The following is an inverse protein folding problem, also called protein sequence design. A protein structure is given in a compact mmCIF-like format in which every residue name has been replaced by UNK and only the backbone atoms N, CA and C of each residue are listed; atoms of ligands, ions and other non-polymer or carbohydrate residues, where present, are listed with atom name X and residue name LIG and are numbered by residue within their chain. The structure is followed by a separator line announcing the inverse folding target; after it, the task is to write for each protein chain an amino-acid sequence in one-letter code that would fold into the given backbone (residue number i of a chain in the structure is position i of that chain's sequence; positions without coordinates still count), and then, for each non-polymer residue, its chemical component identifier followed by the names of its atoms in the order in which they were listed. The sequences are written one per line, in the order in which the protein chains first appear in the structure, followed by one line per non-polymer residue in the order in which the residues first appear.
data_IF_000582047643
#
_entry.id   IF_000582047643
#
_cell.length_a   1.000
_cell.length_b   1.000
_cell.length_c   1.000
_cell.angle_alpha   90.00
_cell.angle_beta   90.00
_cell.angle_gamma   90.00
#
_symmetry.space_group_name_H-M   'P 1'
#
loop_
_entity.id
_entity.type
_entity.pdbx_description
1 polymer ?
#
# COMPACT_ATOMS: atom_id res chain seq x y z
N UNK A 1 27.01 -8.18 9.67
CA UNK A 1 28.45 -8.71 10.85
C UNK A 1 28.89 -10.07 9.86
N UNK A 2 28.14 -11.03 9.97
CA UNK A 2 28.20 -12.02 9.07
C UNK A 2 29.24 -12.51 7.91
N UNK A 3 29.01 -11.71 6.96
CA UNK A 3 29.80 -11.47 5.89
C UNK A 3 31.37 -11.04 6.13
N UNK A 4 31.28 -9.93 6.66
CA UNK A 4 32.35 -9.26 6.99
C UNK A 4 33.41 -9.59 7.70
N UNK A 5 32.66 -11.01 8.68
CA UNK A 5 33.47 -11.39 9.75
C UNK A 5 34.23 -13.12 8.46
N UNK A 6 33.36 -13.75 7.75
CA UNK A 6 33.92 -14.53 6.67
C UNK A 6 34.91 -14.14 5.49
N UNK A 7 34.70 -12.99 5.43
CA UNK A 7 35.92 -12.56 4.53
C UNK A 7 36.89 -12.21 5.62
N UNK A 8 37.49 -11.55 6.34
CA UNK A 8 38.17 -11.04 7.12
C UNK A 8 38.78 -12.85 7.66
N UNK A 9 38.00 -13.84 7.69
CA UNK A 9 38.56 -15.51 7.96
C UNK A 9 39.00 -15.66 7.10
N UNK A 10 39.19 -15.30 5.08
CA UNK A 10 39.77 -16.10 4.47
C UNK A 10 38.34 -17.02 3.91
N UNK A 11 37.33 -17.03 4.25
CA UNK A 11 37.02 -18.20 3.95
C UNK A 11 36.39 -17.75 2.21
N UNK A 12 35.87 -18.96 1.68
CA UNK A 12 36.00 -19.16 -0.17
C UNK A 12 34.44 -18.63 -0.09
N UNK A 13 34.07 -17.39 -0.42
CA UNK A 13 32.83 -16.64 -0.79
C UNK A 13 32.50 -16.55 -2.33
N UNK A 14 31.44 -16.67 -2.67
CA UNK A 14 30.88 -16.40 -4.06
C UNK A 14 30.04 -15.71 -4.52
N UNK A 15 29.81 -14.64 -4.84
CA UNK A 15 28.84 -14.21 -5.38
C UNK A 15 27.88 -14.50 -6.33
N UNK A 16 26.75 -14.67 -6.55
CA UNK A 16 26.04 -14.72 -7.38
C UNK A 16 24.61 -14.09 -7.89
N UNK A 17 24.70 -13.60 -9.14
CA UNK A 17 24.30 -12.87 -9.87
C UNK A 17 22.79 -12.94 -10.22
N UNK A 18 22.10 -12.18 -9.18
CA UNK A 18 20.67 -12.28 -9.46
C UNK A 18 20.19 -11.57 -10.19
N UNK A 19 19.14 -12.10 -11.41
CA UNK A 19 18.46 -11.04 -12.34
C UNK A 19 16.58 -10.97 -11.97
N UNK A 20 16.33 -11.52 -10.60
CA UNK A 20 14.96 -10.92 -11.01
C UNK A 20 14.84 -9.94 -9.99
N UNK A 21 13.28 -9.49 -9.87
CA UNK A 21 13.24 -8.36 -9.12
C UNK A 21 13.34 -8.87 -7.51
N UNK A 22 13.99 -7.70 -7.19
CA UNK A 22 14.65 -7.56 -5.95
C UNK A 22 14.21 -5.95 -5.19
N UNK A 23 13.79 -5.92 -3.87
CA UNK A 23 14.15 -4.15 -3.50
C UNK A 23 14.12 -3.82 -1.92
N UNK A 24 14.95 -3.43 -1.88
CA UNK A 24 15.25 -3.36 -0.12
C UNK A 24 14.34 -1.91 0.52
N UNK A 25 13.53 -2.53 1.28
CA UNK A 25 12.00 -1.93 1.57
C UNK A 25 12.89 -1.70 3.33
N UNK A 26 13.89 -0.41 3.53
CA UNK A 26 14.34 0.19 4.58
C UNK A 26 13.89 1.44 4.70
N UNK A 27 12.87 2.04 4.06
CA UNK A 27 12.29 3.35 3.87
C UNK A 27 11.07 3.62 3.84
N UNK A 28 10.79 4.54 3.99
CA UNK A 28 9.27 5.03 3.67
C UNK A 28 8.48 5.21 2.79
N UNK A 29 9.52 5.93 1.89
CA UNK A 29 9.76 6.00 0.23
C UNK A 29 9.80 4.56 -0.08
N UNK A 30 10.89 4.07 -0.05
CA UNK A 30 10.74 1.89 -0.66
C UNK A 30 9.58 0.89 -0.62
N UNK A 31 8.96 1.27 0.84
CA UNK A 31 8.09 0.60 1.10
C UNK A 31 6.80 1.07 0.43
N UNK A 32 6.49 2.49 0.14
CA UNK A 32 5.37 2.81 -0.78
C UNK A 32 5.66 2.35 -2.53
N UNK A 33 7.13 2.90 -2.73
CA UNK A 33 7.35 2.55 -4.44
C UNK A 33 7.01 1.07 -4.45
N UNK A 34 7.25 -0.16 -3.33
CA UNK A 34 7.50 -1.67 -3.35
C UNK A 34 6.12 -1.64 -4.06
N UNK A 35 5.04 -1.48 -3.13
CA UNK A 35 3.63 -1.35 -3.21
C UNK A 35 3.21 -0.92 -4.56
N UNK A 36 3.69 0.01 -5.19
CA UNK A 36 3.79 0.36 -6.29
C UNK A 36 4.24 0.10 -7.36
N UNK A 37 4.91 -0.50 -7.06
CA UNK A 37 5.67 -1.75 -8.08
C UNK A 37 5.07 -3.06 -9.04
N UNK A 38 3.82 -3.15 -7.83
CA UNK A 38 2.90 -4.35 -8.47
C UNK A 38 1.88 -3.70 -9.19
N UNK A 39 1.41 -2.43 -9.74
CA UNK A 39 0.41 -1.79 -9.66
C UNK A 39 0.63 -1.66 -11.46
N UNK A 40 -0.25 -1.26 -12.63
CA UNK A 40 0.06 -1.10 -13.75
C UNK A 40 -0.46 -2.23 -15.06
N UNK A 41 -0.23 -2.04 -16.01
CA UNK A 41 -0.57 -3.11 -17.02
C UNK A 41 1.08 -4.14 -17.50
N UNK A 42 1.91 -3.35 -17.63
CA UNK A 42 2.84 -4.48 -17.00
C UNK A 42 3.78 -3.85 -15.76
N UNK A 43 3.67 -4.67 -14.72
CA UNK A 43 4.31 -4.03 -13.25
C UNK A 43 5.54 -4.36 -13.58
N UNK A 44 6.39 -3.93 -12.08
CA UNK A 44 7.88 -4.10 -11.99
C UNK A 44 7.74 -5.54 -11.72
N UNK A 45 6.81 -5.75 -10.44
CA UNK A 45 6.66 -7.60 -10.35
C UNK A 45 5.29 -7.71 -10.22
N UNK A 46 4.85 -8.54 -11.43
CA UNK A 46 3.49 -9.18 -11.26
C UNK A 46 3.41 -10.76 -10.47
N UNK A 47 2.91 -10.01 -9.06
CA UNK A 47 2.45 -11.11 -8.45
C UNK A 47 0.73 -12.53 -9.00
N UNK A 48 0.49 -12.02 -10.24
CA UNK A 48 -0.47 -12.76 -10.59
C UNK A 48 -0.11 -13.64 -11.87
N UNK A 49 1.48 -13.67 -12.25
CA UNK A 49 2.01 -14.45 -13.12
C UNK A 49 1.98 -15.71 -12.40
N UNK A 50 1.31 -16.53 -14.07
CA UNK A 50 1.68 -18.22 -13.97
C UNK A 50 2.90 -18.47 -13.63
N UNK A 51 3.64 -17.99 -13.55
CA UNK A 51 5.26 -18.24 -13.68
C UNK A 51 5.54 -17.64 -12.33
N UNK A 52 5.02 -17.38 -11.23
CA UNK A 52 5.56 -16.99 -10.05
C UNK A 52 5.21 -18.21 -9.30
N UNK A 53 5.71 -18.68 -8.82
CA UNK A 53 5.45 -19.55 -7.41
C UNK A 53 4.72 -19.42 -6.40
N UNK A 54 3.62 -20.24 -5.63
CA UNK A 54 2.23 -19.26 -5.32
C UNK A 54 3.12 -18.61 -4.30
N UNK A 55 3.06 -17.22 -3.85
CA UNK A 55 3.16 -16.96 -2.46
C UNK A 55 2.49 -17.03 -1.82
N UNK A 56 2.98 -17.84 -0.41
CA UNK A 56 1.89 -18.33 0.99
C UNK A 56 2.65 -17.39 1.93
N UNK A 57 1.27 -17.09 2.03
CA UNK A 57 1.35 -15.88 3.43
C UNK A 57 0.27 -16.21 4.27
N UNK A 58 0.47 -15.79 5.62
CA UNK A 58 -0.69 -16.44 6.73
C UNK A 58 -1.94 -15.10 6.08
N UNK A 59 -2.93 -15.85 6.03
CA UNK A 59 -4.41 -15.55 5.58
C UNK A 59 -5.07 -15.67 6.11
N UNK A 60 -5.84 -15.03 6.67
CA UNK A 60 -7.14 -14.35 7.33
C UNK A 60 -8.48 -15.37 7.33
N UNK A 61 -8.37 -15.71 5.74
CA UNK A 61 -9.82 -16.20 5.23
C UNK A 61 -11.19 -14.92 5.58
N UNK A 62 -10.93 -13.94 4.79
CA UNK A 62 -11.68 -13.18 4.99
C UNK A 62 -13.01 -13.25 3.68
N UNK A 63 -14.06 -12.80 3.55
CA UNK A 63 -15.20 -12.60 2.25
C UNK A 63 -14.90 -12.09 0.99
N UNK A 64 -15.10 -12.37 -0.15
CA UNK A 64 -14.89 -12.00 -1.42
C UNK A 64 -14.81 -10.28 -1.11
N UNK A 65 -14.52 -9.16 -1.62
CA UNK A 65 -13.92 -7.74 -1.98
C UNK A 65 -15.82 -7.55 -2.05
N UNK A 66 -16.23 -6.51 -1.96
CA UNK A 66 -17.32 -5.89 -2.42
C UNK A 66 -17.63 -4.91 -2.76
N UNK A 67 -17.26 -4.33 -4.16
CA UNK A 67 -17.44 -2.97 -5.01
C UNK A 67 -18.82 -2.68 -5.54
N UNK A 68 -19.01 -1.46 -4.92
CA UNK A 68 -20.58 -0.72 -4.73
C UNK A 68 -20.81 -0.34 -6.36
N UNK A 69 -21.56 0.04 -6.88
CA UNK A 69 -22.30 0.59 -8.02
C UNK A 69 -21.73 1.54 -8.65
N UNK A 70 -21.08 2.34 -7.65
CA UNK A 70 -21.01 3.73 -7.79
C UNK A 70 -19.80 4.21 -7.32
N UNK A 71 -19.06 2.97 -7.06
CA UNK A 71 -17.78 3.08 -6.84
C UNK A 71 -16.63 3.18 -8.16
N UNK A 72 -15.54 3.61 -7.80
CA UNK A 72 -14.77 4.11 -8.85
C UNK A 72 -13.03 3.54 -8.63
N UNK A 73 -13.30 2.62 -9.21
CA UNK A 73 -11.73 1.67 -9.32
C UNK A 73 -10.92 1.54 -10.29
N UNK A 74 -9.72 2.09 -10.44
CA UNK A 74 -8.96 2.09 -11.48
C UNK A 74 -7.04 1.91 -11.20
N UNK A 75 -6.44 1.23 -11.62
CA UNK A 75 -5.12 0.50 -11.13
C UNK A 75 -4.83 0.31 -9.49
N UNK A 76 -5.63 -0.76 -9.05
CA UNK A 76 -5.66 -0.69 -7.86
C UNK A 76 -5.68 -2.61 -7.32
N UNK A 77 -4.43 -2.68 -6.05
CA UNK A 77 -4.91 -4.35 -5.77
C UNK A 77 -6.41 -3.74 -4.67
N UNK A 78 -7.07 -4.87 -4.31
CA UNK A 78 -8.47 -4.74 -3.26
C UNK A 78 -8.16 -6.23 -2.81
N UNK A 79 -7.73 -6.45 -1.65
CA UNK A 79 -7.80 -7.64 -1.02
C UNK A 79 -9.21 -8.23 -0.50
N UNK A 80 -9.40 -9.36 0.38
CA UNK A 80 -10.15 -10.25 0.85
C UNK A 80 -10.64 -9.29 2.07
N UNK A 81 -11.93 -9.23 2.17
CA UNK A 81 -13.37 -8.19 2.37
C UNK A 81 -12.93 -6.75 2.37
N UNK A 82 -12.39 -6.27 1.50
CA UNK A 82 -12.62 -4.96 1.19
C UNK A 82 -14.25 -4.60 0.74
N UNK A 83 -14.66 -3.45 1.15
CA UNK A 83 -15.78 -2.80 0.71
C UNK A 83 -15.11 -1.29 0.31
N UNK A 84 -15.98 -1.02 -1.18
CA UNK A 84 -15.36 -0.18 -1.95
C UNK A 84 -16.66 0.80 -1.95
N UNK A 85 -16.95 1.82 -1.54
CA UNK A 85 -17.82 2.74 -2.04
C UNK A 85 -17.81 4.23 -2.27
N UNK A 86 -16.58 4.03 -2.56
CA UNK A 86 -15.69 5.37 -3.14
C UNK A 86 -14.74 5.70 -4.44
N UNK A 87 -13.94 6.39 -4.45
CA UNK A 87 -13.02 6.42 -5.53
C UNK A 87 -11.39 5.84 -5.22
N UNK A 88 -11.46 4.77 -5.83
CA UNK A 88 -9.77 4.05 -5.45
C UNK A 88 -9.15 4.04 -6.44
N UNK A 89 -7.93 4.75 -6.96
CA UNK A 89 -7.22 4.87 -8.33
C UNK A 89 -5.25 4.45 -7.74
N UNK A 90 -4.77 4.05 -8.22
CA UNK A 90 -3.55 3.35 -8.26
C UNK A 90 -2.99 3.32 -6.66
N UNK A 91 -3.61 2.27 -6.38
CA UNK A 91 -3.62 1.89 -4.72
C UNK A 91 -3.73 0.79 -4.42
N UNK A 92 -3.13 0.14 -3.20
CA UNK A 92 -2.79 -1.09 -2.77
C UNK A 92 -4.29 -0.86 -1.80
N UNK A 93 -5.08 -1.82 -1.44
CA UNK A 93 -6.14 -1.59 -0.32
C UNK A 93 -5.85 -2.94 -0.04
N UNK A 94 -5.20 -3.33 1.45
CA UNK A 94 -5.62 -4.55 1.98
C UNK A 94 -6.92 -4.84 2.86
N UNK A 95 -6.49 -6.29 3.60
CA UNK A 95 -7.86 -6.78 3.95
C UNK A 95 -8.56 -6.42 4.96
N UNK A 96 -9.87 -6.35 4.63
CA UNK A 96 -10.95 -6.20 5.62
C UNK A 96 -11.14 -4.46 5.68
N UNK A 97 -10.54 -3.91 4.78
CA UNK A 97 -10.70 -2.28 4.33
C UNK A 97 -12.06 -1.89 3.66
N UNK A 98 -12.51 -0.39 4.52
CA UNK A 98 -13.70 -0.12 4.25
C UNK A 98 -13.13 1.64 3.64
N UNK A 99 -13.56 1.47 2.33
CA UNK A 99 -13.68 2.87 1.51
C UNK A 99 -15.33 2.97 1.66
N UNK A 100 -15.81 4.55 2.36
CA UNK A 100 -16.86 5.03 2.26
C UNK A 100 -17.17 5.93 1.09
N UNK A 101 -18.57 5.76 1.26
CA UNK A 101 -19.05 6.56 -0.24
C UNK A 101 -18.53 8.11 -0.64
N UNK A 102 -18.33 8.58 -1.64
CA UNK A 102 -17.28 9.82 -2.36
C UNK A 102 -16.03 10.53 -1.56
N UNK A 103 -15.90 8.93 -0.52
CA UNK A 103 -14.09 8.93 -0.29
C UNK A 103 -13.28 8.81 -1.12
N UNK A 104 -12.17 9.44 -1.20
CA UNK A 104 -11.47 9.59 -2.45
C UNK A 104 -9.75 8.49 -1.97
N UNK A 105 -9.42 7.67 -2.03
CA UNK A 105 -8.00 6.98 -2.36
C UNK A 105 -7.33 7.08 -3.42
N UNK A 106 -6.12 7.30 -3.24
CA UNK A 106 -4.99 8.13 -4.35
C UNK A 106 -3.44 7.88 -4.61
N UNK A 107 -2.94 7.41 -4.89
CA UNK A 107 -1.49 7.00 -5.05
C UNK A 107 -1.13 6.53 -3.39
N UNK A 108 -2.26 5.53 -3.29
CA UNK A 108 -1.75 5.27 -1.90
C UNK A 108 -2.09 3.99 -1.20
N UNK A 109 -1.27 3.10 -0.11
CA UNK A 109 -1.29 2.01 0.45
C UNK A 109 -1.93 2.06 1.97
N UNK A 110 -3.09 1.07 1.75
CA UNK A 110 -4.39 0.68 3.11
C UNK A 110 -4.12 -0.21 3.34
N UNK A 111 -3.17 -0.62 4.64
CA UNK A 111 -3.19 -1.28 5.91
C UNK A 111 -4.51 -2.34 6.07
N UNK A 112 -4.45 -3.19 6.64
CA UNK A 112 -5.70 -3.89 7.02
C UNK A 112 -6.25 -3.09 8.23
N UNK A 113 -7.69 -3.80 7.84
CA UNK A 113 -8.59 -2.82 8.81
C UNK A 113 -8.91 -1.98 8.98
N UNK A 114 -8.32 -0.83 7.92
CA UNK A 114 -8.67 0.63 7.77
C UNK A 114 -10.24 1.42 7.16
N UNK A 115 -11.09 1.62 8.36
CA UNK A 115 -11.97 2.30 8.07
C UNK A 115 -12.03 3.91 6.79
N UNK A 116 -11.98 4.13 6.10
CA UNK A 116 -12.02 5.86 5.71
C UNK A 116 -13.51 5.64 5.59
N UNK A 117 -14.05 6.74 6.22
CA UNK A 117 -15.21 7.56 6.60
C UNK A 117 -15.51 8.06 4.74
N UNK A 118 -16.98 8.30 5.04
CA UNK A 118 -17.61 8.98 3.42
C UNK A 118 -17.71 10.60 3.64
N UNK A 119 -17.04 10.86 2.14
CA UNK A 119 -16.17 12.20 1.85
C UNK A 119 -14.55 12.32 2.39
N UNK A 120 -13.67 11.53 3.22
CA UNK A 120 -12.82 11.80 3.32
C UNK A 120 -11.81 11.54 1.89
N UNK A 121 -10.34 12.31 2.03
CA UNK A 121 -9.61 12.35 1.16
C UNK A 121 -8.40 11.54 1.37
N UNK A 122 -7.57 10.56 0.96
CA UNK A 122 -6.59 10.20 1.13
C UNK A 122 -4.97 9.98 -0.26
N UNK A 123 -4.19 10.89 -0.45
CA UNK A 123 -3.30 10.77 -1.09
C UNK A 123 -1.82 10.74 -1.16
N UNK A 124 -1.01 9.86 -1.99
CA UNK A 124 0.26 9.62 -1.44
C UNK A 124 0.67 9.83 -0.13
N UNK A 125 -0.41 8.53 0.46
CA UNK A 125 0.06 8.46 2.12
C UNK A 125 0.23 6.78 2.40
N UNK A 126 0.54 6.28 3.21
CA UNK A 126 0.71 5.02 3.71
C UNK A 126 -0.30 5.08 4.95
N UNK A 127 -1.40 4.51 5.12
CA UNK A 127 -2.00 4.39 6.54
C UNK A 127 -1.92 2.87 7.30
N UNK A 128 -1.61 2.83 8.23
CA UNK A 128 -1.16 2.16 9.08
C UNK A 128 -2.53 1.23 9.79
N UNK A 129 -1.95 0.18 9.92
CA UNK A 129 -3.68 -1.25 10.52
C UNK A 129 -4.27 -0.29 11.40
N UNK A 130 -5.81 -0.93 11.59
CA UNK A 130 -6.59 -0.29 12.39
C UNK A 130 -7.02 0.74 12.46
N UNK A 131 -6.83 1.81 11.79
CA UNK A 131 -6.94 3.44 11.37
C UNK A 131 -7.97 3.79 11.15
N UNK A 132 -8.58 5.07 11.64
CA UNK A 132 -10.25 5.38 11.13
C UNK A 132 -9.96 6.80 10.82
N UNK A 133 -10.13 7.14 9.32
CA UNK A 133 -10.37 8.58 8.69
C UNK A 133 -11.74 8.78 9.12
N UNK A 134 -11.78 9.66 9.78
CA UNK A 134 -13.40 10.27 9.98
C UNK A 134 -13.97 10.95 8.66
N UNK A 135 -14.87 11.95 8.41
CA UNK A 135 -15.62 12.31 7.59
C UNK A 135 -14.81 13.70 7.36
N UNK A 136 -14.63 14.06 5.96
CA UNK A 136 -13.51 14.82 5.56
C UNK A 136 -12.55 15.28 5.98
N UNK A 137 -12.23 14.06 6.66
CA UNK A 137 -10.64 14.23 7.10
C UNK A 137 -9.76 13.98 5.69
N UNK A 138 -8.84 14.92 5.42
CA UNK A 138 -7.48 14.99 5.01
C UNK A 138 -6.51 14.28 5.04
N UNK A 139 -6.01 13.51 4.55
CA UNK A 139 -4.43 12.58 4.44
C UNK A 139 -3.75 12.83 2.62
N UNK A 140 -2.36 13.84 3.42
CA UNK A 140 -1.67 14.10 2.06
C UNK A 140 -2.06 15.59 1.78
N UNK A 141 -1.79 16.31 1.05
CA UNK A 141 -2.09 17.19 0.48
C UNK A 141 -1.70 17.63 -1.07
N UNK A 142 -2.42 18.31 -1.74
CA UNK A 142 -1.90 18.59 -3.26
C UNK A 142 -0.79 19.67 -2.98
N UNK A 143 0.25 18.78 -3.36
CA UNK A 143 1.84 19.69 -3.82
C UNK A 143 1.79 20.29 -4.59
N UNK A 144 2.25 21.52 -4.53
CA UNK A 144 2.61 22.81 -5.38
C UNK A 144 3.82 21.73 -6.37
N UNK A 145 3.48 22.17 -7.80
CA UNK A 145 4.25 21.93 -8.76
C UNK A 145 5.65 22.43 -8.65
N UNK A 146 6.41 21.14 -8.50
CA UNK A 146 8.53 21.35 -8.48
C UNK A 146 8.98 20.65 -6.72
N UNK A 147 8.07 20.80 -6.02
CA UNK A 147 8.28 19.85 -4.62
C UNK A 147 8.48 18.51 -4.91
N UNK A 148 9.63 18.25 -4.07
CA UNK A 148 9.92 16.19 -3.80
C UNK A 148 8.17 15.71 -3.19
N UNK A 149 7.58 15.25 -3.37
CA UNK A 149 6.45 14.70 -2.77
C UNK A 149 6.57 13.69 -1.37
N UNK A 150 6.80 14.23 -0.32
CA UNK A 150 7.02 13.19 0.84
C UNK A 150 5.30 12.53 0.93
N UNK A 151 5.98 11.35 1.43
CA UNK A 151 4.62 10.57 1.76
C UNK A 151 4.06 10.75 3.11
N UNK A 152 3.04 11.13 3.17
CA UNK A 152 1.86 11.03 4.34
C UNK A 152 2.09 9.47 5.28
N UNK A 153 2.46 9.46 6.17
CA UNK A 153 1.95 8.41 7.19
C UNK A 153 1.30 8.42 7.97
N UNK A 154 0.36 8.10 8.32
CA UNK A 154 -0.67 7.56 9.46
C UNK A 154 -0.04 6.12 10.25
N UNK A 155 0.30 6.19 11.88
CA UNK A 155 0.57 5.20 12.69
C UNK A 155 -0.47 3.92 12.57
N UNK A 156 -0.27 2.99 12.81
CA UNK A 156 -1.64 1.97 13.44
C UNK A 156 -1.77 2.68 15.06
N UNK A 157 -3.38 1.93 14.65
CA UNK A 157 -4.24 2.17 15.82
C UNK A 157 -4.74 3.41 15.82
N UNK A 158 -4.38 4.39 14.80
CA UNK A 158 -4.87 5.97 14.90
C UNK A 158 -6.28 5.98 14.43
N UNK A 159 -6.98 7.03 14.41
CA UNK A 159 -8.49 8.03 13.96
C UNK A 159 -7.69 9.36 14.17
N UNK A 160 -7.98 9.75 13.29
CA UNK A 160 -8.24 10.96 12.25
C UNK A 160 -9.05 11.36 12.98
N UNK A 161 -9.69 12.55 13.17
CA UNK A 161 -10.86 13.35 13.74
C UNK A 161 -11.27 13.67 12.35
N UNK A 162 -12.85 14.28 12.22
CA UNK A 162 -13.13 15.17 11.21
C UNK A 162 -13.10 16.19 10.90
N UNK A 163 -13.07 16.28 9.72
CA UNK A 163 -12.24 17.50 9.13
C UNK A 163 -10.96 17.71 9.44
N UNK A 164 -10.44 16.88 9.97
CA UNK A 164 -8.69 16.79 10.24
C UNK A 164 -7.82 16.83 8.87
N UNK A 165 -6.64 17.67 9.07
CA UNK A 165 -5.51 17.58 7.47
C UNK A 165 -4.39 17.24 8.30
N UNK A 166 -3.69 16.05 7.59
CA UNK A 166 -2.17 15.78 7.89
C UNK A 166 -1.27 15.29 6.78
#
# INVERSE_FOLDING_TARGET
DVLPTMLNAGERMFAYRFEGYWKDVGTIDSLWEANMDLLGIEPNFDIRGAENEKISARNNAMPSSYIAPEAQTVNCFIAEGGEIYGAVRHAIISTGCTIGAGALVEDSVIMPNVFVAPGAIIRHAIIGENCTISSGAVVGGAFPNGTKRKISVLGKNQTLPENAVV
#
